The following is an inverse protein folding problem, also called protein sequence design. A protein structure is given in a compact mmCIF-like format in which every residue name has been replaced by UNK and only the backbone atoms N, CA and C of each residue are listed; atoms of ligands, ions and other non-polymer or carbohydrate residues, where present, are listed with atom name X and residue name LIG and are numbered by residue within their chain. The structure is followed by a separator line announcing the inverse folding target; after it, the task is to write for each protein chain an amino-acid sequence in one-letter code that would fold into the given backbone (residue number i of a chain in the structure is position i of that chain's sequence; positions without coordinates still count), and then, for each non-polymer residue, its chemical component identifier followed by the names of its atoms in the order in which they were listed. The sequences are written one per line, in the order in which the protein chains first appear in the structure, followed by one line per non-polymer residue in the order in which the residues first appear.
data_IF_187640331063
#
_entry.id   IF_187640331063
#
_cell.length_a   1.000
_cell.length_b   1.000
_cell.length_c   1.000
_cell.angle_alpha   90.00
_cell.angle_beta   90.00
_cell.angle_gamma   90.00
#
_symmetry.space_group_name_H-M   'P 1'
#
loop_
_entity.id
_entity.type
_entity.pdbx_description
1 polymer ?
#
# COMPACT_ATOMS: atom_id res chain seq x y z
N UNK A 1 0.13 16.27 -24.78
CA UNK A 1 1.89 17.17 -24.87
C UNK A 1 2.32 17.59 -24.19
N UNK A 2 3.54 17.07 -23.49
CA UNK A 2 4.41 16.92 -22.29
C UNK A 2 6.12 16.88 -22.55
N UNK A 3 6.67 16.94 -24.03
CA UNK A 3 7.70 16.21 -24.20
C UNK A 3 8.31 17.57 -24.06
N UNK A 4 7.86 18.88 -23.80
CA UNK A 4 8.58 20.15 -24.12
C UNK A 4 9.30 20.76 -22.85
N UNK A 5 9.02 19.90 -21.46
CA UNK A 5 9.30 20.66 -20.11
C UNK A 5 10.34 20.36 -19.63
N UNK A 6 11.20 19.46 -19.88
CA UNK A 6 12.25 18.53 -19.35
C UNK A 6 11.62 17.58 -18.11
N UNK A 7 12.63 17.59 -17.16
CA UNK A 7 12.60 17.31 -16.10
C UNK A 7 12.69 18.06 -14.81
N UNK A 8 10.79 18.07 -14.12
CA UNK A 8 10.58 19.50 -13.39
C UNK A 8 11.38 18.92 -12.03
N UNK A 9 11.80 19.23 -11.40
CA UNK A 9 12.34 19.16 -9.91
C UNK A 9 11.38 20.03 -8.70
N UNK A 10 11.13 18.64 -8.09
CA UNK A 10 9.68 19.00 -6.95
C UNK A 10 10.84 19.41 -5.58
N UNK A 11 10.83 20.28 -4.96
CA UNK A 11 11.62 20.51 -3.40
C UNK A 11 10.33 18.82 -2.35
N UNK A 12 11.75 18.56 -1.76
CA UNK A 12 11.09 17.51 -0.83
C UNK A 12 10.71 18.26 0.41
N UNK A 13 9.69 17.19 0.95
CA UNK A 13 9.37 17.99 2.27
C UNK A 13 9.32 16.84 3.52
N UNK A 14 9.98 15.75 2.97
CA UNK A 14 10.75 15.33 4.42
C UNK A 14 11.02 15.79 5.46
N UNK A 15 10.51 15.30 6.93
CA UNK A 15 10.79 15.54 8.35
C UNK A 15 11.22 14.78 8.81
N UNK A 16 11.94 14.77 10.38
CA UNK A 16 12.32 13.92 10.88
C UNK A 16 10.96 12.44 11.57
N UNK A 17 9.93 13.06 11.57
CA UNK A 17 9.03 12.05 11.59
C UNK A 17 8.61 11.08 9.99
N UNK A 18 9.01 11.77 8.93
CA UNK A 18 8.43 11.08 7.68
C UNK A 18 8.89 11.09 6.59
N UNK A 19 9.96 10.17 6.29
CA UNK A 19 10.82 10.08 5.16
C UNK A 19 9.33 10.22 3.69
N UNK A 20 10.22 10.58 3.03
CA UNK A 20 9.64 11.02 1.66
C UNK A 20 10.05 9.62 0.48
N UNK A 21 9.05 9.05 -0.10
CA UNK A 21 9.54 7.88 -0.81
C UNK A 21 9.05 8.14 -2.66
N UNK A 22 9.30 8.34 -3.08
CA UNK A 22 9.28 8.62 -4.55
C UNK A 22 9.49 7.41 -6.04
N UNK A 23 8.82 7.13 -6.77
CA UNK A 23 9.40 6.12 -8.00
C UNK A 23 10.55 6.64 -8.35
N UNK A 24 12.03 6.03 -8.91
CA UNK A 24 12.75 6.61 -9.40
C UNK A 24 12.47 6.41 -10.83
N UNK A 25 11.37 7.43 -11.42
CA UNK A 25 11.31 7.23 -13.01
C UNK A 25 12.75 7.16 -14.29
N UNK A 26 13.52 7.64 -13.96
CA UNK A 26 15.29 7.80 -14.53
C UNK A 26 15.53 5.76 -14.69
N UNK A 27 15.09 5.32 -13.64
CA UNK A 27 15.98 3.97 -13.87
C UNK A 27 14.90 3.31 -14.54
N UNK A 28 13.21 3.60 -14.55
CA UNK A 28 12.58 2.93 -15.22
C UNK A 28 12.74 3.32 -16.54
N UNK A 29 13.51 4.13 -17.28
CA UNK A 29 13.70 4.47 -18.53
C UNK A 29 14.55 3.50 -19.55
N UNK A 30 15.13 3.04 -19.24
CA UNK A 30 16.26 1.82 -19.51
C UNK A 30 15.56 0.16 -19.79
N UNK A 31 15.29 -0.28 -20.29
CA UNK A 31 15.37 -2.18 -20.47
C UNK A 31 16.22 -2.63 -20.17
N UNK A 32 17.14 -1.97 -19.85
CA UNK A 32 18.45 -2.73 -19.45
C UNK A 32 18.70 -2.95 -17.83
N UNK A 33 17.92 -1.85 -16.74
CA UNK A 33 18.51 -1.62 -15.17
C UNK A 33 17.96 -2.81 -15.04
N UNK A 34 18.87 -3.06 -14.32
CA UNK A 34 18.29 -4.30 -12.68
C UNK A 34 17.19 -3.81 -11.97
N UNK A 35 16.10 -5.11 -12.15
CA UNK A 35 15.28 -4.76 -11.27
C UNK A 35 15.10 -4.45 -10.21
N UNK A 36 14.69 -3.79 -9.12
CA UNK A 36 15.05 -3.34 -7.45
C UNK A 36 15.80 -2.61 -7.60
N UNK A 37 16.79 -2.54 -8.17
CA UNK A 37 17.79 -1.57 -7.92
C UNK A 37 17.28 0.13 -8.53
N UNK A 38 18.26 0.64 -7.42
CA UNK A 38 18.04 2.29 -7.60
C UNK A 38 16.24 2.15 -8.23
N UNK A 39 15.46 1.76 -8.07
CA UNK A 39 14.04 1.68 -8.53
C UNK A 39 12.83 3.00 -7.72
N UNK A 40 13.84 3.84 -6.23
CA UNK A 40 13.26 4.32 -5.35
C UNK A 40 14.05 5.36 -5.43
N UNK A 41 13.38 6.95 -5.39
CA UNK A 41 14.42 7.75 -4.11
C UNK A 41 13.69 8.01 -2.94
N UNK A 42 14.72 8.03 -1.87
CA UNK A 42 14.30 8.24 -0.60
C UNK A 42 14.91 9.74 -0.28
N UNK A 43 13.98 10.64 0.41
CA UNK A 43 14.38 11.50 0.47
C UNK A 43 13.64 11.15 2.60
N UNK A 44 15.28 12.02 3.50
CA UNK A 44 15.06 12.08 4.69
C UNK A 44 15.69 13.48 5.06
N UNK A 45 15.18 14.11 6.37
CA UNK A 45 15.52 15.01 7.27
C UNK A 45 16.46 14.00 8.75
N UNK A 46 17.54 15.36 8.02
CA UNK A 46 18.22 14.90 9.66
C UNK A 46 19.33 16.33 9.78
N UNK A 47 19.06 16.44 10.99
CA UNK A 47 18.87 17.87 11.62
C UNK A 47 19.17 19.16 11.06
N UNK A 48 18.26 19.59 10.02
CA UNK A 48 18.18 20.85 9.42
C UNK A 48 18.51 20.29 7.66
N UNK A 49 18.53 19.27 7.58
CA UNK A 49 18.86 18.55 5.98
C UNK A 49 18.52 17.97 5.69
N UNK A 50 17.66 18.07 4.34
CA UNK A 50 17.33 17.36 3.85
C UNK A 50 17.88 16.63 2.41
N UNK A 51 18.33 15.20 2.35
CA UNK A 51 18.82 14.32 1.42
C UNK A 51 17.90 13.46 0.73
N UNK A 52 18.30 13.27 -0.51
CA UNK A 52 17.69 12.45 -1.50
C UNK A 52 18.48 11.84 -2.37
N UNK A 53 17.82 10.56 -2.08
CA UNK A 53 19.36 9.54 -2.91
C UNK A 53 18.13 8.23 -3.56
N UNK A 54 18.79 7.75 -4.21
CA UNK A 54 18.38 6.86 -4.90
C UNK A 54 18.24 5.69 -4.16
N UNK A 55 17.49 4.60 -4.21
CA UNK A 55 17.70 3.72 -2.96
C UNK A 55 16.98 2.15 -3.54
N UNK A 56 17.51 0.99 -3.69
CA UNK A 56 16.91 -0.25 -4.07
C UNK A 56 15.09 -0.37 -3.45
N UNK A 57 14.38 -1.14 -4.28
CA UNK A 57 13.60 -1.53 -3.44
C UNK A 57 13.67 -3.30 -2.91
N UNK A 58 12.85 -3.65 -2.21
CA UNK A 58 12.63 -4.70 -1.87
C UNK A 58 11.63 -5.27 -2.69
N UNK A 59 11.51 -7.16 -3.22
CA UNK A 59 10.07 -7.65 -3.70
C UNK A 59 9.26 -7.33 -2.76
N UNK A 60 8.04 -6.89 -2.79
CA UNK A 60 6.97 -6.92 -1.99
C UNK A 60 6.35 -5.89 -0.96
N UNK A 61 6.97 -5.50 -1.27
CA UNK A 61 7.40 -3.61 -0.92
C UNK A 61 6.24 -2.89 -1.24
N UNK A 62 5.23 -2.38 -0.30
CA UNK A 62 4.33 -1.07 -0.57
C UNK A 62 4.51 0.47 0.18
N UNK A 63 4.29 1.43 -1.12
CA UNK A 63 5.05 2.94 -0.30
C UNK A 63 3.76 3.72 -0.85
N UNK A 64 3.40 4.33 0.42
CA UNK A 64 3.12 5.99 -0.58
C UNK A 64 3.28 7.00 -1.48
N UNK A 65 3.63 6.91 -2.98
CA UNK A 65 4.00 7.58 -3.44
C UNK A 65 4.01 9.25 -3.04
N UNK A 66 5.16 9.77 -2.63
CA UNK A 66 5.27 11.08 -2.61
C UNK A 66 5.03 12.31 -3.17
N UNK A 67 4.91 11.53 -4.92
CA UNK A 67 4.92 12.94 -5.96
C UNK A 67 3.22 13.00 -5.88
N UNK A 68 2.68 11.39 -5.60
CA UNK A 68 1.21 11.84 -5.66
C UNK A 68 0.62 10.96 -4.89
N UNK A 69 0.15 11.17 -3.57
CA UNK A 69 -0.64 10.09 -2.63
C UNK A 69 -1.59 9.69 -3.17
N UNK A 70 -2.56 9.79 -4.27
CA UNK A 70 -3.19 8.99 -4.91
C UNK A 70 -3.21 8.01 -5.38
N UNK A 71 -1.66 7.76 -5.00
CA UNK A 71 -1.11 6.45 -5.89
C UNK A 71 -0.50 6.18 -4.88
N UNK A 72 -0.23 4.68 -5.21
CA UNK A 72 0.91 3.60 -4.15
C UNK A 72 1.95 3.26 -5.16
N UNK A 73 3.16 3.21 -4.52
CA UNK A 73 4.47 2.40 -5.36
C UNK A 73 4.30 0.61 -4.85
N UNK A 74 4.71 0.06 -5.18
CA UNK A 74 4.35 -1.53 -5.55
C UNK A 74 5.96 -2.67 -6.25
N UNK A 75 6.27 -2.87 -5.44
CA UNK A 75 7.86 -3.72 -6.18
C UNK A 75 7.53 -5.25 -6.48
N UNK A 76 8.31 -5.48 -7.27
CA UNK A 76 8.33 -7.06 -7.52
C UNK A 76 9.48 -7.28 -8.00
N UNK A 77 9.60 -8.65 -7.94
CA UNK A 77 11.34 -9.72 -8.25
C UNK A 77 10.74 -9.55 -10.46
N UNK A 78 9.92 -9.48 -10.85
CA UNK A 78 9.81 -9.94 -12.11
C UNK A 78 9.92 -8.35 -12.73
N UNK A 79 9.16 -7.19 -12.23
CA UNK A 79 8.48 -6.06 -12.54
C UNK A 79 9.72 -4.67 -12.19
N UNK A 80 10.41 -4.89 -11.10
CA UNK A 80 10.79 -3.86 -10.19
C UNK A 80 10.02 -3.47 -9.55
N UNK A 81 10.10 -1.70 -9.04
CA UNK A 81 8.85 -0.81 -8.43
C UNK A 81 8.29 -0.01 -9.28
N UNK A 82 7.05 0.28 -9.53
CA UNK A 82 5.97 0.84 -10.71
C UNK A 82 5.13 1.36 -9.50
N UNK A 83 4.48 2.21 -10.08
CA UNK A 83 3.12 3.16 -9.65
C UNK A 83 1.90 2.03 -10.09
N UNK A 84 1.24 2.21 -8.66
CA UNK A 84 -0.81 1.51 -9.63
C UNK A 84 -0.73 2.72 -9.37
N UNK A 85 -1.21 2.90 -10.94
CA UNK A 85 -1.90 4.67 -11.36
C UNK A 85 -3.46 4.23 -11.01
N UNK A 86 -4.23 5.71 -10.64
CA UNK A 86 -5.46 5.38 -10.43
C UNK A 86 -6.87 4.01 -10.51
N UNK A 87 -6.67 4.25 -11.39
CA UNK A 87 -7.84 3.08 -12.53
C UNK A 87 -7.47 1.82 -12.11
N UNK A 88 -5.98 1.81 -11.24
CA UNK A 88 -6.29 0.19 -10.80
C UNK A 88 -5.81 0.14 -9.23
N UNK A 89 -5.42 1.44 -8.91
CA UNK A 89 -5.71 1.30 -7.25
C UNK A 89 -6.57 0.43 -6.47
N UNK A 90 -6.12 -0.84 -5.96
CA UNK A 90 -6.78 -1.89 -5.07
C UNK A 90 -7.39 -0.98 -3.75
N UNK A 91 -8.67 -1.20 -4.13
CA UNK A 91 -8.87 -0.51 -2.55
C UNK A 91 -9.16 -1.30 -1.45
N UNK A 92 -8.23 -0.82 -0.13
CA UNK A 92 -7.78 -1.90 0.51
C UNK A 92 -6.97 -1.14 1.63
N UNK A 93 -5.93 -2.23 2.43
CA UNK A 93 -4.99 -2.04 3.21
C UNK A 93 -3.48 -2.61 2.96
N UNK A 94 -2.67 -1.95 3.63
CA UNK A 94 -1.71 -2.54 2.71
C UNK A 94 -0.45 -2.32 3.99
N UNK A 95 0.75 -3.28 4.09
CA UNK A 95 1.87 -3.33 4.60
C UNK A 95 2.52 -1.83 4.36
N UNK A 96 2.74 -0.63 5.49
CA UNK A 96 3.55 0.21 5.17
C UNK A 96 5.37 0.07 5.25
N UNK A 97 6.34 -0.23 3.85
CA UNK A 97 7.60 -0.38 3.82
C UNK A 97 8.19 0.77 4.27
N UNK A 98 7.37 1.97 4.00
CA UNK A 98 7.88 3.64 4.07
C UNK A 98 7.71 4.25 5.31
N UNK A 99 7.24 3.61 6.67
CA UNK A 99 7.19 4.44 7.89
C UNK A 99 6.63 3.36 8.70
N UNK A 100 7.61 2.95 9.33
CA UNK A 100 7.57 1.90 10.97
C UNK A 100 6.56 2.37 11.95
N UNK A 101 6.61 3.61 11.98
CA UNK A 101 5.19 4.35 12.80
C UNK A 101 3.95 4.37 12.50
N UNK A 102 3.77 3.86 10.92
CA UNK A 102 2.52 4.03 10.53
C UNK A 102 2.67 2.69 9.47
N UNK A 103 2.38 1.69 10.02
CA UNK A 103 2.35 0.28 9.44
C UNK A 103 1.64 0.03 8.00
N UNK A 104 0.67 0.98 8.22
CA UNK A 104 -0.52 0.51 7.11
C UNK A 104 -0.58 1.70 6.23
N UNK A 105 -0.95 1.18 5.21
CA UNK A 105 -1.37 2.15 3.91
C UNK A 105 -2.72 1.98 3.56
N UNK A 106 -4.03 2.82 3.74
CA UNK A 106 -5.21 2.95 3.66
C UNK A 106 -5.85 3.46 2.00
N UNK A 107 -6.01 3.05 0.88
CA UNK A 107 -6.50 3.48 0.36
C UNK A 107 -8.28 3.20 0.33
N UNK A 108 -9.05 4.59 0.50
CA UNK A 108 -10.57 4.28 0.81
C UNK A 108 -11.52 4.42 -0.33
N UNK A 109 -10.89 5.22 -0.94
CA UNK A 109 -11.35 5.76 -2.58
C UNK A 109 -10.72 6.16 -3.95
N UNK A 110 -11.30 5.53 -4.91
CA UNK A 110 -10.49 5.50 -6.35
C UNK A 110 -10.40 7.13 -6.46
N UNK A 111 -8.96 7.42 -6.57
CA UNK A 111 -8.22 8.81 -7.11
C UNK A 111 -8.70 10.30 -5.67
N UNK A 112 -8.49 9.69 -4.16
CA UNK A 112 -8.33 9.89 -2.92
C UNK A 112 -6.90 9.80 -2.94
N UNK A 113 -6.34 10.13 -1.96
CA UNK A 113 -5.26 9.58 -1.12
C UNK A 113 -5.26 8.63 -0.35
N UNK A 114 -4.53 8.05 -0.58
CA UNK A 114 -3.88 6.70 0.21
C UNK A 114 -2.93 7.50 1.07
N UNK A 115 -3.20 6.85 2.39
CA UNK A 115 -3.46 7.24 4.27
C UNK A 115 -2.43 6.25 4.75
N UNK A 116 -1.36 7.08 5.47
CA UNK A 116 -0.76 6.27 6.51
C UNK A 116 -1.47 6.20 8.07
N UNK A 117 -1.14 4.89 8.18
CA UNK A 117 -2.19 4.60 9.73
C UNK A 117 -1.59 4.46 10.62
N UNK A 118 -1.35 4.13 11.77
CA UNK A 118 -0.62 3.83 13.07
C UNK A 118 -1.17 2.23 13.30
N UNK A 119 -0.23 1.34 13.85
CA UNK A 119 -0.75 0.10 14.24
C UNK A 119 -2.14 -0.09 15.07
N UNK A 120 -3.00 -1.00 14.31
CA UNK A 120 -4.52 -1.08 14.83
C UNK A 120 -4.61 -2.52 15.28
N UNK A 121 -4.58 -2.27 16.81
CA UNK A 121 -4.88 -3.60 17.85
C UNK A 121 -6.77 -4.27 17.35
N UNK A 122 -5.95 -5.49 17.61
CA UNK A 122 -6.87 -6.36 16.94
C UNK A 122 -8.29 -6.47 17.86
N UNK A 123 -9.25 -6.52 17.00
CA UNK A 123 -10.38 -6.91 18.14
C UNK A 123 -10.80 -7.85 18.90
N UNK A 124 -11.17 -7.40 20.18
CA UNK A 124 -12.20 -8.48 20.74
C UNK A 124 -12.63 -9.72 19.93
N UNK A 125 -13.38 -10.66 20.59
CA UNK A 125 -14.47 -11.35 20.19
C UNK A 125 -15.55 -11.00 19.54
N UNK A 126 -15.76 -10.46 20.75
CA UNK A 126 -17.58 -9.83 20.77
C UNK A 126 -17.33 -8.65 19.86
N UNK A 127 -16.25 -7.52 19.27
CA UNK A 127 -16.85 -6.29 18.60
C UNK A 127 -16.21 -6.54 17.18
N UNK A 128 -15.99 -8.09 16.79
CA UNK A 128 -15.41 -8.14 15.53
C UNK A 128 -16.83 -8.37 14.65
N UNK A 129 -16.44 -7.26 13.52
CA UNK A 129 -17.52 -7.42 12.52
C UNK A 129 -16.73 -7.97 11.16
N UNK A 130 -17.46 -7.85 10.12
CA UNK A 130 -17.04 -8.30 9.09
C UNK A 130 -16.26 -7.16 8.47
N UNK A 131 -15.27 -7.52 7.59
CA UNK A 131 -14.21 -5.65 6.85
C UNK A 131 -13.51 -5.37 8.26
N UNK A 132 -13.57 -6.16 9.67
CA UNK A 132 -12.57 -5.54 10.42
C UNK A 132 -11.14 -5.80 10.04
N UNK A 133 -9.92 -4.94 10.08
CA UNK A 133 -8.89 -5.49 10.15
C UNK A 133 -7.78 -5.26 11.70
N UNK A 134 -6.87 -5.86 11.94
CA UNK A 134 -5.77 -5.26 12.68
C UNK A 134 -4.06 -5.45 11.49
N UNK A 135 -3.37 -4.93 12.51
CA UNK A 135 -1.83 -5.39 12.17
C UNK A 135 -1.15 -5.59 13.90
N UNK A 136 -0.65 -6.53 13.60
CA UNK A 136 0.02 -7.47 14.06
C UNK A 136 1.23 -8.44 13.82
N UNK A 137 2.33 -8.56 14.54
CA UNK A 137 3.35 -9.58 14.34
C UNK A 137 3.78 -9.05 12.71
N UNK A 138 3.85 -7.68 12.54
CA UNK A 138 4.23 -7.31 11.04
C UNK A 138 3.37 -7.62 9.55
N UNK A 139 2.05 -8.05 10.11
CA UNK A 139 1.68 -8.44 9.17
C UNK A 139 -0.03 -7.65 9.54
N UNK A 140 -0.62 -7.74 8.25
CA UNK A 140 -2.55 -7.47 8.02
C UNK A 140 -3.47 -8.57 8.30
N UNK A 141 -3.75 -8.84 9.11
CA UNK A 141 -5.09 -9.49 9.88
C UNK A 141 -6.46 -9.30 9.57
N UNK A 142 -7.08 -9.89 8.79
CA UNK A 142 -8.63 -9.47 8.06
C UNK A 142 -9.33 -9.99 9.00
N UNK A 143 -10.79 -9.88 9.18
CA UNK A 143 -11.93 -10.85 9.28
C UNK A 143 -13.08 -10.66 8.41
N UNK A 144 -13.29 -12.13 8.07
CA UNK A 144 -14.68 -12.06 7.24
C UNK A 144 -15.78 -12.96 7.69
N UNK A 145 -16.15 -12.67 8.83
CA UNK A 145 -17.17 -12.99 9.55
C UNK A 145 -16.72 -12.19 11.23
N UNK A 146 -18.47 -12.08 11.41
CA UNK A 146 -18.65 -12.01 13.47
C UNK A 146 -18.14 -13.00 13.63
N UNK A 147 -17.35 -12.94 15.08
CA UNK A 147 -16.52 -13.70 16.16
C UNK A 147 -16.07 -14.79 15.49
N UNK A 148 -15.05 -14.69 14.25
CA UNK A 148 -13.93 -15.47 13.43
C UNK A 148 -13.10 -14.82 13.57
N UNK A 149 -11.92 -16.05 13.62
CA UNK A 149 -10.83 -16.17 13.69
C UNK A 149 -10.13 -15.17 12.52
N UNK A 150 -9.37 -14.35 12.65
CA UNK A 150 -8.47 -13.46 11.64
C UNK A 150 -7.84 -14.80 10.85
N UNK A 151 -7.91 -14.04 9.80
CA UNK A 151 -7.23 -14.81 8.60
C UNK A 151 -6.23 -13.89 7.67
N UNK A 152 -5.13 -14.64 7.39
CA UNK A 152 -4.14 -13.46 7.37
C UNK A 152 -2.92 -14.13 5.94
N UNK A 153 -2.58 -13.98 5.11
CA UNK A 153 -1.70 -14.58 4.34
C UNK A 153 -0.66 -15.15 4.50
N UNK A 154 0.05 -16.64 4.39
CA UNK A 154 1.02 -17.05 4.90
C UNK A 154 1.53 -16.68 4.03
N UNK A 155 3.44 -16.74 3.72
CA UNK A 155 4.81 -16.93 3.23
C UNK A 155 4.86 -17.56 1.95
N UNK A 156 3.77 -18.49 1.73
CA UNK A 156 3.57 -19.20 0.13
C UNK A 156 2.07 -19.23 -0.93
N UNK A 157 1.30 -18.49 -0.03
CA UNK A 157 0.15 -18.79 -1.12
C UNK A 157 -1.11 -17.30 -0.87
N UNK A 158 -1.66 -16.96 -1.56
CA UNK A 158 -2.89 -16.07 -1.85
C UNK A 158 -3.67 -16.67 -1.10
N UNK A 159 -4.63 -15.39 -0.33
CA UNK A 159 -5.71 -16.10 0.14
C UNK A 159 -6.62 -15.85 -0.30
N UNK A 160 -8.30 -16.71 -0.47
CA UNK A 160 -9.35 -16.13 -0.89
C UNK A 160 -10.45 -15.85 -0.03
N UNK A 161 -11.09 -15.44 0.15
CA UNK A 161 -12.51 -15.13 0.97
C UNK A 161 -13.50 -14.59 1.08
N UNK A 162 -14.62 -15.02 1.01
CA UNK A 162 -16.19 -14.16 0.75
C UNK A 162 -16.54 -13.64 2.09
N UNK A 163 -16.88 -12.37 2.29
CA UNK A 163 -17.39 -12.00 3.01
C UNK A 163 -18.90 -10.98 2.51
N UNK A 164 -19.52 -11.03 4.03
CA UNK A 164 -20.26 -9.56 3.76
C UNK A 164 -20.38 -8.61 4.24
N UNK A 165 -19.85 -7.47 3.56
CA UNK A 165 -19.56 -6.13 4.59
C UNK A 165 -20.63 -5.50 4.56
N UNK A 166 -20.54 -4.58 6.21
CA UNK A 166 -21.80 -3.59 6.15
C UNK A 166 -21.11 -2.46 5.45
N UNK A 167 -21.83 -1.27 5.37
CA UNK A 167 -21.84 -0.12 4.28
C UNK A 167 -20.75 0.77 5.33
N UNK A 168 -19.52 1.10 4.30
CA UNK A 168 -18.27 1.55 4.59
C UNK A 168 -17.75 0.87 5.85
N UNK A 169 -17.45 -0.33 6.13
CA UNK A 169 -17.18 -1.55 6.63
C UNK A 169 -15.62 -2.10 6.19
N UNK A 170 -15.50 -1.69 4.65
CA UNK A 170 -14.22 -1.85 4.00
C UNK A 170 -14.10 -0.57 3.30
N UNK A 171 -12.96 -0.36 2.71
CA UNK A 171 -12.52 0.84 1.72
C UNK A 171 -13.10 0.17 0.67
N UNK A 172 -13.77 0.92 -0.62
CA UNK A 172 -14.26 0.77 -1.50
C UNK A 172 -15.80 0.16 -1.37
N UNK A 173 -16.27 0.13 -0.12
CA UNK A 173 -17.37 -0.79 0.00
C UNK A 173 -18.82 0.04 0.47
N UNK A 174 -19.47 0.94 -0.27
CA UNK A 174 -20.19 1.78 0.23
C UNK A 174 -21.87 1.80 0.84
N UNK A 175 -22.27 0.42 0.53
CA UNK A 175 -23.35 -0.34 0.72
C UNK A 175 -23.02 -1.60 1.33
N UNK A 176 -23.73 -2.34 2.23
CA UNK A 176 -23.76 -3.72 2.33
C UNK A 176 -23.84 -4.85 1.22
N UNK A 177 -22.63 -5.09 1.04
CA UNK A 177 -22.68 -6.12 -0.38
C UNK A 177 -22.12 -7.01 0.30
N UNK A 178 -21.87 -8.84 -0.25
CA UNK A 178 -20.88 -9.60 -0.60
C UNK A 178 -19.98 -9.08 -1.45
N UNK A 179 -18.86 -9.93 -1.10
CA UNK A 179 -17.60 -9.27 -1.39
C UNK A 179 -16.51 -10.64 -1.60
N UNK A 180 -15.52 -10.49 -2.65
CA UNK A 180 -14.56 -11.68 -2.39
C UNK A 180 -13.07 -10.23 -2.28
N UNK A 181 -12.20 -11.18 -1.24
CA UNK A 181 -11.46 -10.44 -0.44
C UNK A 181 -9.93 -11.48 -1.32
N UNK A 182 -9.22 -10.71 -1.34
CA UNK A 182 -7.86 -11.41 -1.98
C UNK A 182 -6.88 -10.50 -1.27
N UNK A 183 -6.10 -11.99 -0.30
CA UNK A 183 -5.12 -11.28 0.83
C UNK A 183 -3.87 -11.75 0.16
N UNK A 184 -3.00 -10.61 -0.14
CA UNK A 184 -1.79 -11.36 -1.06
C UNK A 184 -0.22 -11.31 -0.08
N UNK A 185 -0.05 -12.85 0.07
CA UNK A 185 1.49 -13.49 0.68
C UNK A 185 2.99 -12.12 0.36
N UNK A 186 2.73 -11.86 -0.88
CA UNK A 186 4.06 -10.74 -0.92
C UNK A 186 3.68 -9.32 -0.29
N UNK A 187 2.63 -9.13 -0.47
CA UNK A 187 2.06 -7.17 0.46
C UNK A 187 1.53 -7.61 1.36
N UNK A 188 1.28 -8.46 1.92
CA UNK A 188 0.31 -8.75 3.45
C UNK A 188 -0.81 -7.92 2.85
N UNK A 189 -1.11 -7.26 1.66
CA UNK A 189 -2.50 -6.59 1.54
C UNK A 189 -3.81 -7.55 1.92
N UNK A 190 -4.53 -6.54 2.06
CA UNK A 190 -6.15 -6.98 2.39
C UNK A 190 -6.48 -6.27 1.26
N UNK A 191 -7.32 -6.71 0.05
CA UNK A 191 -7.71 -6.22 -0.96
C UNK A 191 -9.24 -6.63 -1.71
N UNK A 192 -9.92 -5.55 -1.53
CA UNK A 192 -11.49 -6.11 -2.61
C UNK A 192 -10.92 -6.09 -3.85
N UNK A 193 -11.49 -7.57 -4.64
CA UNK A 193 -11.60 -7.26 -6.10
C UNK A 193 -13.48 -8.15 -5.67
N UNK A 194 -14.39 -6.91 -6.02
CA UNK A 194 -15.25 -6.95 -6.34
C UNK A 194 -15.59 -7.64 -7.43
N UNK A 195 -16.31 -8.84 -6.95
CA UNK A 195 -16.80 -10.11 -8.00
C UNK A 195 -18.23 -9.52 -8.22
N UNK A 196 -18.25 -8.70 -8.98
CA UNK A 196 -19.84 -8.32 -9.93
C UNK A 196 -20.17 -9.90 -10.40
N UNK A 197 -21.29 -10.21 -9.45
CA UNK A 197 -22.34 -11.64 -9.56
C UNK A 197 -23.28 -11.20 -10.33
#
# INVERSE_FOLDING_TARGET
MYEDQGCKSTPSHATDKKNEIFLNSSDLSSSTNAKLTKDLIKCIFDKGVITCSAKDGAPDEVYVNSHNNTEIIYCTTEDGCKRCATEKVILGYYVNAGDTTKPVIKCEKEGTECVEEESKECPSSSDIIPGNYCYSEGSLKFYPSSNSTAISASKSDDIYTFATIPANGFPGIKSETGALFKILVTTSIVSTKVALL
#
